data_IF_222432450816
#
_entry.id   IF_222432450816
#
_cell.length_a   1.000
_cell.length_b   1.000
_cell.length_c   1.000
_cell.angle_alpha   90.00
_cell.angle_beta   90.00
_cell.angle_gamma   90.00
#
_symmetry.space_group_name_H-M   'P 1'
#
loop_
_entity.id
_entity.type
_entity.pdbx_description
1 polymer ?
#
# COMPACT_ATOMS: atom_id res chain seq x y z
N UNK A 1 8.24 3.89 19.34
CA UNK A 1 7.96 3.84 18.46
C UNK A 1 7.51 4.31 16.89
N UNK A 2 8.17 4.74 16.34
CA UNK A 2 7.22 5.20 14.95
C UNK A 2 7.08 3.64 13.84
N UNK A 3 6.14 3.96 13.52
CA UNK A 3 5.47 2.61 12.36
C UNK A 3 5.04 3.45 11.32
N UNK A 4 5.74 2.69 10.07
CA UNK A 4 4.89 3.01 8.97
C UNK A 4 4.12 1.62 8.47
N UNK A 5 3.07 1.58 7.61
CA UNK A 5 2.04 0.66 7.04
C UNK A 5 2.09 0.83 5.74
N UNK A 6 1.95 -0.90 5.24
CA UNK A 6 1.92 -1.28 3.99
C UNK A 6 -0.05 -1.18 3.52
N UNK A 7 -0.24 -1.41 2.59
CA UNK A 7 -1.76 -1.16 2.10
C UNK A 7 -1.97 -2.06 1.14
N UNK A 8 -2.13 -2.92 0.83
CA UNK A 8 -2.68 -3.96 -0.57
C UNK A 8 -4.12 -4.29 -0.67
N UNK A 9 -4.48 -3.61 -1.71
CA UNK A 9 -5.93 -3.86 -2.33
C UNK A 9 -6.37 -4.92 -2.77
N UNK A 10 -7.62 -5.74 -2.41
CA UNK A 10 -8.34 -6.90 -3.68
C UNK A 10 -7.78 -6.88 -4.97
N UNK A 11 -7.81 -6.14 -5.56
CA UNK A 11 -7.16 -5.69 -7.21
C UNK A 11 -6.42 -6.26 -7.65
N UNK A 12 -6.28 -7.20 -8.23
CA UNK A 12 -5.04 -7.51 -9.47
C UNK A 12 -4.42 -8.92 -9.37
N UNK A 13 -4.24 -9.27 -8.40
CA UNK A 13 -2.63 -10.81 -8.99
C UNK A 13 -3.85 -11.75 -9.33
N UNK A 14 -2.94 -12.51 -10.18
CA UNK A 14 -3.98 -13.44 -10.81
C UNK A 14 -3.16 -14.88 -11.01
N UNK A 15 -3.53 -15.68 -10.54
CA UNK A 15 -2.51 -17.36 -10.49
C UNK A 15 -1.35 -17.65 -10.91
N UNK A 16 -1.72 -17.11 -12.26
CA UNK A 16 -0.25 -17.39 -13.07
C UNK A 16 0.59 -16.44 -13.15
N UNK A 17 0.75 -15.17 -12.31
CA UNK A 17 1.93 -14.61 -11.88
C UNK A 17 2.66 -15.33 -11.00
N UNK A 18 1.95 -15.83 -10.31
CA UNK A 18 2.39 -16.52 -8.99
C UNK A 18 3.45 -17.93 -9.21
N UNK A 19 3.29 -18.52 -10.20
CA UNK A 19 4.25 -19.04 -11.22
C UNK A 19 5.87 -19.36 -11.53
N UNK A 20 5.50 -18.06 -12.25
CA UNK A 20 6.52 -17.19 -12.78
C UNK A 20 7.25 -16.91 -11.65
N UNK A 21 6.92 -16.23 -10.27
CA UNK A 21 7.92 -15.38 -9.25
C UNK A 21 8.35 -16.45 -8.82
N UNK A 22 8.01 -17.35 -8.38
CA UNK A 22 8.48 -18.61 -7.68
C UNK A 22 9.34 -19.72 -7.92
N UNK A 23 10.44 -18.94 -8.73
CA UNK A 23 11.87 -19.64 -9.32
C UNK A 23 12.89 -20.16 -8.16
N UNK A 24 12.40 -19.73 -6.93
CA UNK A 24 12.68 -20.55 -5.29
C UNK A 24 12.39 -20.94 -4.49
N UNK A 25 11.48 -21.91 -5.14
CA UNK A 25 10.45 -22.58 -4.39
C UNK A 25 9.85 -22.39 -3.18
N UNK A 26 9.87 -21.52 -2.92
CA UNK A 26 9.35 -20.70 -1.51
C UNK A 26 8.05 -21.18 -1.23
N UNK A 27 7.33 -21.73 -0.16
CA UNK A 27 6.13 -22.41 -0.22
C UNK A 27 5.10 -21.41 1.34
N UNK A 28 4.42 -21.54 1.41
CA UNK A 28 3.74 -20.88 2.85
C UNK A 28 2.53 -21.99 3.04
N UNK A 29 3.21 -22.91 4.61
CA UNK A 29 2.01 -23.56 5.30
C UNK A 29 2.15 -23.37 6.32
N UNK A 30 0.33 -24.38 7.13
CA UNK A 30 1.11 -23.99 8.60
C UNK A 30 2.25 -24.74 8.91
N UNK A 31 2.25 -24.55 9.97
CA UNK A 31 3.42 -24.49 11.26
C UNK A 31 3.08 -26.13 11.45
N UNK A 32 3.58 -26.94 11.96
CA UNK A 32 3.93 -28.44 12.47
C UNK A 32 4.95 -28.08 13.96
N UNK A 33 4.52 -28.89 15.27
CA UNK A 33 5.10 -29.54 16.30
C UNK A 33 6.78 -29.76 16.06
N UNK A 34 6.80 -30.33 14.89
CA UNK A 34 8.06 -30.59 14.24
C UNK A 34 8.97 -29.90 13.75
N UNK A 35 8.38 -29.25 13.59
CA UNK A 35 8.97 -27.55 13.25
C UNK A 35 10.08 -26.80 13.96
N UNK A 36 9.80 -26.99 15.50
CA UNK A 36 10.40 -26.41 16.13
C UNK A 36 11.62 -26.34 16.33
N UNK A 37 12.98 -27.03 16.27
CA UNK A 37 14.05 -26.49 15.86
C UNK A 37 14.07 -25.86 14.84
N UNK A 38 13.44 -26.05 13.47
CA UNK A 38 13.70 -25.03 12.50
C UNK A 38 12.95 -23.46 13.06
N UNK A 39 12.24 -23.54 13.28
CA UNK A 39 11.83 -22.55 14.08
C UNK A 39 12.82 -21.40 15.23
N UNK A 40 13.21 -21.92 16.12
CA UNK A 40 14.13 -21.70 16.96
C UNK A 40 15.48 -20.80 16.19
N UNK A 41 15.72 -21.78 15.25
CA UNK A 41 16.87 -21.12 14.32
C UNK A 41 16.59 -19.49 14.11
N UNK A 42 15.62 -19.39 14.12
CA UNK A 42 15.35 -18.10 13.22
C UNK A 42 14.45 -16.88 14.20
N UNK A 43 13.40 -17.94 15.24
CA UNK A 43 12.96 -16.86 15.96
C UNK A 43 14.03 -16.50 17.10
N UNK A 44 15.19 -17.30 17.52
CA UNK A 44 16.11 -16.91 18.67
C UNK A 44 17.43 -16.10 17.76
N UNK A 45 17.13 -15.66 16.75
CA UNK A 45 17.76 -14.68 16.31
C UNK A 45 17.84 -12.90 16.52
N UNK A 46 19.02 -12.63 16.83
CA UNK A 46 19.12 -11.43 17.58
C UNK A 46 18.90 -10.21 16.66
N UNK A 47 19.24 -10.40 15.54
CA UNK A 47 18.67 -9.53 14.43
C UNK A 47 16.85 -9.48 13.99
N UNK A 48 16.38 -10.81 14.05
CA UNK A 48 14.96 -10.63 14.01
C UNK A 48 14.39 -9.77 15.19
N UNK A 49 14.70 -10.57 16.68
CA UNK A 49 14.19 -10.07 17.54
C UNK A 49 14.54 -8.23 17.79
N UNK A 50 15.22 -7.78 17.48
CA UNK A 50 15.39 -6.37 17.60
C UNK A 50 14.64 -5.87 16.68
N UNK A 51 13.81 -6.48 15.68
CA UNK A 51 13.04 -5.86 14.54
C UNK A 51 12.03 -6.29 14.83
N UNK A 52 11.65 -7.58 15.42
CA UNK A 52 9.92 -7.76 15.84
C UNK A 52 9.54 -7.40 16.56
N UNK A 53 8.51 -8.03 17.59
CA UNK A 53 7.59 -7.88 18.49
C UNK A 53 7.84 -9.39 19.32
N UNK A 54 8.63 -10.56 18.49
CA UNK A 54 8.22 -11.53 18.83
C UNK A 54 8.93 -11.71 20.19
N UNK A 55 8.70 -12.74 21.19
CA UNK A 55 9.41 -12.72 22.41
C UNK A 55 10.36 -13.64 22.34
N UNK A 56 11.61 -13.42 23.01
CA UNK A 56 12.46 -13.89 23.41
C UNK A 56 12.13 -15.61 23.91
N UNK A 57 12.74 -16.87 23.21
CA UNK A 57 12.67 -17.84 23.30
C UNK A 57 13.70 -18.25 24.03
N UNK A 58 13.42 -18.99 25.50
CA UNK A 58 14.76 -19.20 26.55
C UNK A 58 14.64 -20.85 26.12
N UNK A 59 13.85 -21.96 25.86
CA UNK A 59 13.91 -23.03 25.75
C UNK A 59 12.68 -23.64 24.34
N UNK A 60 13.20 -24.69 24.10
CA UNK A 60 13.01 -25.76 23.27
C UNK A 60 10.55 -26.07 23.38
N UNK A 61 10.94 -26.28 25.32
CA UNK A 61 9.58 -26.21 25.66
C UNK A 61 8.73 -24.50 25.25
N UNK A 62 9.05 -23.55 25.39
CA UNK A 62 8.64 -21.92 25.06
C UNK A 62 8.34 -22.19 23.86
N UNK A 63 8.92 -22.72 22.81
CA UNK A 63 9.16 -23.04 21.40
C UNK A 63 7.58 -23.69 21.22
N UNK A 64 7.96 -24.90 21.51
CA UNK A 64 6.56 -25.62 21.05
C UNK A 64 5.50 -25.16 21.86
N UNK A 65 5.58 -24.44 23.05
CA UNK A 65 4.02 -23.68 23.55
C UNK A 65 3.37 -22.70 22.95
N UNK A 66 4.12 -21.92 21.91
CA UNK A 66 4.19 -20.62 21.21
C UNK A 66 3.44 -21.19 20.06
N UNK A 67 4.54 -22.28 19.37
CA UNK A 67 3.43 -23.00 18.48
C UNK A 67 2.05 -23.72 18.54
N UNK A 68 2.20 -24.33 19.72
CA UNK A 68 0.65 -24.87 20.13
C UNK A 68 -0.40 -23.93 20.55
N UNK A 69 -0.45 -23.17 21.49
CA UNK A 69 -0.77 -21.84 21.57
C UNK A 69 -0.94 -20.75 20.97
N UNK A 70 -0.22 -20.15 20.10
CA UNK A 70 -0.28 -18.79 19.63
C UNK A 70 -0.36 -19.38 17.53
N UNK A 71 0.44 -19.88 17.39
CA UNK A 71 0.98 -20.17 15.50
C UNK A 71 -0.12 -20.68 14.86
N UNK A 72 -0.15 -22.15 15.82
CA UNK A 72 -1.09 -23.32 14.93
C UNK A 72 -2.59 -22.67 14.85
N UNK A 73 -3.09 -22.37 16.33
CA UNK A 73 -4.25 -22.04 16.61
C UNK A 73 -4.90 -20.45 15.81
N UNK A 74 -3.88 -19.89 15.18
CA UNK A 74 -4.20 -18.47 14.57
C UNK A 74 -4.88 -18.74 13.21
N UNK A 75 -6.13 -17.53 13.21
CA UNK A 75 -6.68 -17.94 12.02
C UNK A 75 -5.72 -17.85 10.70
N UNK A 76 -4.74 -17.45 10.38
CA UNK A 76 -4.12 -17.72 9.45
C UNK A 76 -2.18 -17.51 9.82
N UNK A 77 -1.85 -18.07 9.93
CA UNK A 77 -0.31 -18.34 10.35
C UNK A 77 0.27 -19.12 9.68
N UNK A 78 1.30 -18.59 8.92
CA UNK A 78 2.20 -19.85 7.71
C UNK A 78 3.56 -19.73 7.93
N UNK A 79 4.25 -20.52 8.01
CA UNK A 79 5.33 -20.63 8.06
C UNK A 79 5.82 -20.37 6.71
N UNK A 80 7.13 -19.32 6.16
CA UNK A 80 8.22 -19.44 5.35
C UNK A 80 8.73 -20.44 4.85
N UNK A 81 8.71 -21.12 3.73
CA UNK A 81 9.36 -22.56 3.40
C UNK A 81 9.96 -22.37 2.56
N UNK A 82 11.34 -22.49 2.61
CA UNK A 82 12.70 -22.94 1.64
C UNK A 82 13.20 -23.99 1.21
N UNK A 83 12.79 -24.29 0.15
CA UNK A 83 12.91 -25.98 0.07
C UNK A 83 12.26 -26.91 1.15
N UNK A 84 11.47 -26.93 1.68
CA UNK A 84 10.19 -27.21 2.44
C UNK A 84 10.37 -26.98 4.20
N UNK A 85 11.70 -26.31 4.41
CA UNK A 85 12.61 -26.31 5.84
C UNK A 85 11.70 -24.42 6.24
N UNK A 86 10.92 -24.17 7.55
CA UNK A 86 10.23 -23.21 8.08
C UNK A 86 12.10 -22.39 8.04
N UNK A 87 11.97 -21.12 7.62
CA UNK A 87 12.80 -20.19 7.56
C UNK A 87 12.04 -18.68 8.24
N UNK A 88 11.22 -19.11 7.97
CA UNK A 88 10.37 -17.33 8.76
C UNK A 88 8.72 -17.47 8.97
N UNK A 89 8.27 -16.54 9.61
CA UNK A 89 6.31 -17.09 9.28
C UNK A 89 6.10 -15.39 8.37
N UNK A 90 4.69 -15.73 8.24
CA UNK A 90 4.11 -14.69 7.50
C UNK A 90 2.21 -15.16 7.93
N UNK A 91 1.81 -14.37 8.70
CA UNK A 91 0.40 -14.17 9.36
C UNK A 91 -0.54 -13.36 8.98
N UNK A 92 -1.37 -13.57 8.94
CA UNK A 92 -2.70 -12.41 8.65
C UNK A 92 -4.22 -12.60 10.01
N UNK A 93 -4.37 -11.89 10.58
CA UNK A 93 -4.98 -11.85 11.28
C UNK A 93 -6.47 -10.46 10.47
N UNK A 94 -7.60 -11.09 9.95
CA UNK A 94 -8.51 -10.66 9.65
C UNK A 94 -9.75 -9.95 10.63
N UNK A 95 -9.92 -8.71 10.03
CA UNK A 95 -10.69 -8.11 11.15
C UNK A 95 -12.18 -8.56 11.19
N UNK A 96 -12.02 -8.25 12.69
CA UNK A 96 -14.01 -8.78 13.17
C UNK A 96 -15.00 -7.62 12.86
N UNK A 97 -16.31 -8.14 13.31
CA UNK A 97 -17.11 -6.82 12.89
C UNK A 97 -17.34 -5.92 12.21
N UNK A 98 -17.08 -5.02 12.25
CA UNK A 98 -17.22 -3.39 10.91
C UNK A 98 -15.96 -4.07 10.64
N UNK A 99 -14.98 -4.37 11.24
CA UNK A 99 -13.49 -4.50 10.08
C UNK A 99 -12.98 -5.42 9.58
N UNK A 100 -14.50 -6.32 9.01
CA UNK A 100 -14.28 -7.41 7.98
C UNK A 100 -14.25 -7.25 6.44
N UNK A 101 -13.71 -5.88 6.30
CA UNK A 101 -13.22 -5.73 4.97
C UNK A 101 -11.84 -5.21 5.27
N UNK A 102 -11.13 -5.07 6.33
CA UNK A 102 -9.33 -5.44 6.68
C UNK A 102 -8.66 -6.65 7.37
N UNK A 103 -7.63 -6.86 7.37
CA UNK A 103 -7.13 -7.96 7.58
C UNK A 103 -5.58 -7.14 8.17
N UNK A 104 -4.82 -7.84 8.74
CA UNK A 104 -3.55 -7.40 9.17
C UNK A 104 -2.53 -8.06 9.54
N UNK A 105 -1.34 -7.96 8.31
CA UNK A 105 -0.40 -9.04 8.09
C UNK A 105 0.92 -8.52 8.66
N UNK A 106 1.37 -9.79 9.71
CA UNK A 106 2.72 -9.63 10.29
C UNK A 106 3.60 -10.57 9.67
N UNK A 107 4.89 -10.23 9.47
CA UNK A 107 6.01 -11.32 9.16
C UNK A 107 7.27 -11.17 9.54
N UNK A 108 8.15 -12.17 9.77
CA UNK A 108 9.39 -12.63 10.28
C UNK A 108 10.02 -13.53 9.22
N UNK A 109 11.42 -13.13 9.15
CA UNK A 109 12.41 -13.82 8.34
C UNK A 109 13.82 -14.08 9.15
N UNK A 110 14.72 -15.22 8.85
CA UNK A 110 15.88 -15.63 9.75
C UNK A 110 17.19 -14.39 8.88
N UNK A 111 17.88 -13.98 9.49
CA UNK A 111 18.77 -12.91 9.02
C UNK A 111 19.08 -13.72 8.01
N UNK A 112 19.33 -14.43 7.92
CA UNK A 112 20.59 -15.41 7.21
C UNK A 112 19.76 -14.90 5.39
N UNK A 113 18.49 -15.15 5.40
CA UNK A 113 17.76 -14.85 4.29
C UNK A 113 17.17 -14.08 4.10
N UNK A 114 17.64 -12.51 4.43
CA UNK A 114 17.74 -11.34 4.46
C UNK A 114 17.91 -10.61 3.04
N UNK A 115 17.31 -9.57 2.54
CA UNK A 115 17.82 -8.81 1.17
C UNK A 115 18.00 -10.16 -0.24
N UNK A 116 17.11 -11.75 -0.14
CA UNK A 116 17.25 -12.45 -1.53
C UNK A 116 16.11 -12.37 -1.71
N UNK A 117 14.69 -11.25 -1.61
CA UNK A 117 13.95 -11.17 -2.44
C UNK A 117 12.66 -12.33 -1.77
N UNK A 118 13.02 -13.26 -0.87
CA UNK A 118 12.19 -14.19 0.17
C UNK A 118 10.91 -13.44 0.65
N UNK A 119 10.95 -12.29 1.22
CA UNK A 119 9.89 -12.26 1.88
C UNK A 119 8.59 -11.13 0.71
N UNK A 120 9.36 -10.92 -0.18
CA UNK A 120 8.50 -10.20 -1.55
C UNK A 120 7.82 -11.08 -2.11
N UNK A 121 8.05 -12.24 -2.07
CA UNK A 121 7.75 -13.78 -3.37
C UNK A 121 6.61 -13.92 -2.27
N UNK A 122 6.60 -14.07 -0.59
CA UNK A 122 5.92 -14.49 0.41
C UNK A 122 4.79 -13.63 0.64
N UNK A 123 4.94 -12.15 0.61
CA UNK A 123 3.77 -11.20 0.45
C UNK A 123 3.12 -11.34 -0.98
N UNK A 124 3.24 -11.36 -2.08
CA UNK A 124 2.77 -12.29 -3.32
C UNK A 124 1.34 -13.19 -3.34
N UNK A 125 2.22 -14.14 -2.44
CA UNK A 125 1.87 -15.37 -1.93
C UNK A 125 0.24 -15.21 -1.09
N UNK A 126 0.49 -14.60 -0.26
CA UNK A 126 -0.57 -14.42 0.70
C UNK A 126 -1.59 -12.79 -0.01
N UNK A 127 -1.06 -12.16 -0.40
CA UNK A 127 -2.17 -11.02 -1.51
C UNK A 127 -3.31 -12.03 -2.32
N UNK A 128 -1.96 -13.06 -3.02
CA UNK A 128 -3.04 -14.32 -3.94
C UNK A 128 -4.04 -15.25 -3.27
N UNK A 129 -3.41 -15.55 -2.17
CA UNK A 129 -4.79 -16.70 -1.71
C UNK A 129 -5.91 -15.54 0.05
N UNK A 130 -5.13 -15.00 0.69
CA UNK A 130 -5.99 -14.29 1.86
C UNK A 130 -7.34 -13.99 1.47
N UNK A 131 -7.12 -13.00 0.15
CA UNK A 131 -8.43 -12.06 -0.36
C UNK A 131 -9.52 -13.68 -1.01
N UNK A 132 -9.10 -15.04 -1.26
CA UNK A 132 -10.25 -15.81 -1.99
C UNK A 132 -10.09 -16.55 -0.84
N UNK A 133 -9.33 -16.64 0.58
CA UNK A 133 -10.36 -17.45 1.96
C UNK A 133 -10.61 -16.38 2.62
N UNK A 134 -10.58 -15.01 2.48
CA UNK A 134 -11.78 -14.10 3.30
C UNK A 134 -12.27 -13.26 2.50
N UNK A 135 -13.03 -13.91 1.69
CA UNK A 135 -13.72 -12.87 0.15
C UNK A 135 -14.71 -11.46 0.74
N UNK A 136 -14.39 -11.30 2.04
CA UNK A 136 -14.90 -9.64 2.93
C UNK A 136 -14.22 -8.61 3.20
N UNK A 137 -12.62 -9.34 2.60
CA UNK A 137 -11.73 -8.93 3.08
C UNK A 137 -11.15 -7.76 1.79
N UNK A 138 -10.85 -6.86 1.95
CA UNK A 138 -10.67 -5.57 0.93
C UNK A 138 -9.70 -5.30 0.80
N UNK A 139 -8.46 -5.03 2.08
CA UNK A 139 -7.69 -4.45 2.32
C UNK A 139 -7.04 -5.51 3.23
N UNK A 140 -5.65 -5.28 3.21
CA UNK A 140 -4.75 -5.94 3.75
C UNK A 140 -3.11 -4.98 4.24
N UNK A 141 -3.33 -4.78 5.48
CA UNK A 141 -2.77 -3.31 6.11
C UNK A 141 -1.31 -4.31 7.02
N UNK A 142 -0.17 -3.87 7.11
CA UNK A 142 0.96 -4.34 8.03
C UNK A 142 2.16 -3.34 8.39
N UNK A 143 2.21 -3.11 9.42
CA UNK A 143 2.98 -2.04 10.25
C UNK A 143 4.72 -2.39 10.18
N UNK A 144 5.07 -1.68 9.75
CA UNK A 144 6.64 -1.74 9.91
C UNK A 144 7.33 -0.50 10.76
N UNK A 145 8.35 -1.08 11.68
CA UNK A 145 9.50 -0.21 12.34
C UNK A 145 10.02 0.98 11.13
N UNK A 146 9.76 2.20 11.57
CA UNK A 146 10.67 3.19 10.45
C UNK A 146 12.57 3.55 10.39
N UNK A 147 12.80 2.39 11.52
CA UNK A 147 14.24 2.79 11.17
C UNK A 147 14.59 0.90 10.30
N UNK A 148 13.82 0.33 10.35
CA UNK A 148 13.77 -1.29 9.32
C UNK A 148 13.24 -0.46 8.02
N UNK A 149 14.41 -0.27 7.34
CA UNK A 149 14.23 0.34 5.81
C UNK A 149 14.23 -0.99 4.91
N UNK A 150 14.50 -2.43 5.07
CA UNK A 150 14.41 -3.32 4.42
C UNK A 150 13.17 -4.11 4.50
N UNK A 151 12.48 -4.38 5.86
CA UNK A 151 11.24 -4.49 5.68
C UNK A 151 10.22 -3.25 4.84
N UNK A 152 10.51 -1.77 5.06
CA UNK A 152 9.73 -0.93 4.29
C UNK A 152 9.81 -0.98 2.84
N UNK A 153 11.12 -1.66 2.24
CA UNK A 153 10.96 -2.28 0.69
C UNK A 153 10.22 -3.13 0.42
N UNK A 154 10.04 -4.25 1.39
CA UNK A 154 9.58 -4.90 0.81
C UNK A 154 7.82 -4.53 1.21
N UNK A 155 7.41 -3.57 1.47
CA UNK A 155 6.17 -3.13 1.81
C UNK A 155 6.32 -1.97 0.76
N UNK A 156 7.04 -1.45 -0.19
CA UNK A 156 6.91 -0.61 -0.92
C UNK A 156 6.86 -0.58 -2.09
N UNK A 157 7.22 -1.53 -2.82
CA UNK A 157 7.26 -2.49 -3.83
C UNK A 157 6.23 -3.19 -4.59
N UNK A 158 4.38 -2.13 -3.85
CA UNK A 158 3.45 -1.61 -4.78
C UNK A 158 4.31 -0.54 -6.05
N UNK A 159 5.69 -0.34 -6.04
CA UNK A 159 6.36 0.10 -7.28
C UNK A 159 5.80 -0.63 -8.70
N UNK A 160 5.58 -0.24 -9.52
CA UNK A 160 5.01 -0.70 -10.77
C UNK A 160 7.02 -1.33 -11.34
N UNK A 161 7.12 -2.48 -11.33
CA UNK A 161 8.67 -2.86 -11.63
C UNK A 161 8.84 -3.58 -12.75
N UNK A 162 7.82 -3.93 -13.49
CA UNK A 162 7.42 -4.24 -14.85
C UNK A 162 6.59 -3.95 -16.23
N UNK A 163 7.18 -3.99 -17.45
CA UNK A 163 6.47 -3.81 -18.31
C UNK A 163 5.10 -4.30 -18.18
N UNK A 164 4.79 -5.44 -17.99
CA UNK A 164 3.46 -6.38 -17.89
C UNK A 164 2.64 -5.89 -16.67
N UNK A 165 3.19 -5.55 -15.72
CA UNK A 165 2.63 -4.40 -14.15
C UNK A 165 2.40 -3.17 -14.44
N UNK A 166 3.16 -2.76 -15.40
CA UNK A 166 2.79 -1.44 -16.40
C UNK A 166 1.27 -1.29 -16.86
N UNK A 167 1.50 -2.39 -17.56
CA UNK A 167 0.58 -2.69 -18.86
C UNK A 167 -1.02 -2.81 -17.93
N UNK A 168 -0.77 -3.98 -16.96
CA UNK A 168 -2.38 -4.26 -16.26
C UNK A 168 -2.44 -3.35 -15.21
N UNK A 169 -1.95 -2.24 -14.89
CA UNK A 169 -1.87 -1.17 -14.38
C UNK A 169 -2.82 -0.09 -15.21
N UNK A 170 -2.49 0.45 -16.11
CA UNK A 170 -2.81 1.02 -17.06
C UNK A 170 -4.01 0.89 -17.89
N UNK A 171 -4.37 -0.75 -18.31
CA UNK A 171 -5.60 -1.56 -18.61
C UNK A 171 -6.40 -1.37 -17.57
N UNK A 172 -6.08 -1.65 -16.38
CA UNK A 172 -7.43 -2.03 -15.24
C UNK A 172 -7.86 -1.13 -14.09
N UNK A 173 -6.29 -0.05 -13.94
CA UNK A 173 -6.76 1.11 -13.20
C UNK A 173 -6.87 2.90 -14.16
N UNK A 174 -5.88 2.91 -14.70
CA UNK A 174 -5.76 4.55 -15.73
C UNK A 174 -6.76 4.59 -16.62
N UNK A 175 -6.77 3.34 -17.49
CA UNK A 175 -7.91 3.84 -18.48
C UNK A 175 -9.19 3.82 -18.26
N UNK A 176 -10.05 2.99 -17.27
CA UNK A 176 -11.22 2.89 -16.66
C UNK A 176 -11.31 4.24 -15.83
N UNK A 177 -10.37 4.60 -15.42
CA UNK A 177 -10.85 6.13 -14.43
C UNK A 177 -11.50 6.96 -15.23
N UNK A 178 -12.88 7.55 -14.65
CA UNK A 178 -13.97 8.04 -14.69
C UNK A 178 -13.46 10.01 -15.97
N UNK A 179 -12.32 10.73 -15.02
CA UNK A 179 -11.39 11.29 -15.66
C UNK A 179 -9.93 11.41 -15.48
N UNK A 180 -8.90 10.43 -15.95
CA UNK A 180 -7.29 10.81 -16.14
C UNK A 180 -7.03 10.94 -17.36
N UNK A 181 -6.11 12.19 -17.19
CA UNK A 181 -5.27 12.48 -18.23
C UNK A 181 -3.57 12.40 -17.68
N UNK A 182 -2.90 12.24 -18.52
CA UNK A 182 -1.70 12.13 -18.59
C UNK A 182 -0.97 13.65 -18.66
N UNK A 183 0.14 13.75 -18.06
CA UNK A 183 0.62 15.01 -18.04
C UNK A 183 2.21 14.45 -19.15
N UNK A 184 2.47 15.27 -20.31
CA UNK A 184 2.71 14.78 -21.30
C UNK A 184 4.34 15.81 -21.39
N UNK A 185 5.52 15.68 -21.60
CA UNK A 185 6.24 16.81 -21.81
C UNK A 185 7.20 15.94 -22.94
N UNK A 186 7.06 16.54 -24.60
CA UNK A 186 7.81 15.73 -25.52
C UNK A 186 7.07 14.72 -25.76
N UNK A 187 5.73 14.24 -25.85
CA UNK A 187 5.50 13.07 -26.17
C UNK A 187 5.63 12.21 -25.38
N UNK A 188 6.67 12.20 -24.40
CA UNK A 188 6.70 11.69 -22.81
C UNK A 188 5.66 11.81 -22.02
N UNK A 189 5.10 10.87 -21.09
CA UNK A 189 4.48 10.90 -20.40
C UNK A 189 5.14 10.83 -19.03
N UNK A 190 4.86 12.29 -18.04
CA UNK A 190 5.76 12.00 -16.84
C UNK A 190 5.20 12.06 -15.39
N UNK A 191 3.82 11.87 -15.76
CA UNK A 191 2.90 12.07 -14.59
C UNK A 191 1.10 12.25 -15.19
N UNK A 192 0.68 12.35 -14.21
CA UNK A 192 -0.80 12.19 -14.64
C UNK A 192 -1.55 13.29 -13.46
N UNK A 193 -2.80 14.14 -14.47
CA UNK A 193 -3.70 14.23 -13.31
C UNK A 193 -5.18 13.55 -13.59
N UNK A 194 -5.75 13.23 -12.39
CA UNK A 194 -6.96 12.20 -12.10
C UNK A 194 -8.17 12.68 -11.49
N UNK A 195 -9.36 13.32 -12.35
CA UNK A 195 -10.62 13.72 -11.28
C UNK A 195 -11.91 13.17 -11.20
N UNK A 196 -12.03 12.61 -10.28
CA UNK A 196 -13.50 11.96 -9.98
C UNK A 196 -14.24 12.53 -9.61
N UNK A 197 -15.44 12.52 -10.18
CA UNK A 197 -16.97 12.94 -9.62
C UNK A 197 -17.02 12.28 -8.37
N UNK A 198 -18.02 12.74 -7.89
CA UNK A 198 -18.72 11.69 -6.66
C UNK A 198 -19.75 11.47 -7.30
N UNK A 199 -20.67 10.32 -6.43
CA UNK A 199 -21.74 9.80 -7.17
C UNK A 199 -23.38 10.14 -6.72
N UNK A 200 -24.06 9.80 -7.07
CA UNK A 200 -25.33 10.15 -6.65
C UNK A 200 -26.23 11.74 -6.40
N UNK A 201 -26.23 11.77 -4.35
CA UNK A 201 -26.81 13.61 -4.08
C UNK A 201 -25.32 14.21 -4.12
N UNK A 202 -23.81 13.64 -4.54
CA UNK A 202 -23.01 14.19 -3.84
C UNK A 202 -22.34 14.25 -5.46
N UNK A 203 -23.04 14.43 -6.69
CA UNK A 203 -22.38 14.67 -8.01
C UNK A 203 -21.90 15.86 -8.04
N UNK A 204 -22.41 16.62 -7.93
CA UNK A 204 -21.55 18.29 -8.02
C UNK A 204 -20.70 18.65 -7.00
N UNK A 205 -19.62 17.58 -6.37
CA UNK A 205 -18.32 17.68 -5.92
C UNK A 205 -17.32 16.75 -6.91
N UNK A 206 -16.22 16.60 -6.72
CA UNK A 206 -15.26 15.54 -7.36
C UNK A 206 -13.48 15.71 -7.03
N UNK A 207 -13.67 14.42 -6.46
CA UNK A 207 -11.54 14.73 -5.50
C UNK A 207 -10.58 14.28 -6.94
N UNK A 208 -9.63 15.33 -7.06
CA UNK A 208 -8.84 15.52 -7.99
C UNK A 208 -7.45 15.25 -7.27
N UNK A 209 -6.42 14.33 -8.06
CA UNK A 209 -5.30 13.55 -7.71
C UNK A 209 -4.08 13.56 -8.68
N UNK A 210 -3.18 13.59 -8.48
CA UNK A 210 -2.01 14.56 -9.40
C UNK A 210 -0.90 13.56 -8.88
N UNK A 211 0.31 13.28 -9.75
CA UNK A 211 1.93 13.09 -9.60
C UNK A 211 2.56 13.39 -10.71
N UNK A 212 3.68 13.34 -10.53
CA UNK A 212 5.09 14.08 -11.84
C UNK A 212 6.07 12.93 -10.74
N UNK A 213 6.98 12.76 -11.81
CA UNK A 213 8.51 12.30 -11.77
C UNK A 213 9.03 13.05 -10.55
N UNK A 214 10.16 12.77 -10.39
CA UNK A 214 10.90 13.47 -9.41
C UNK A 214 11.51 14.81 -9.72
N UNK A 215 12.25 14.14 -10.96
CA UNK A 215 13.25 15.06 -11.58
C UNK A 215 12.28 16.32 -11.79
N UNK A 216 10.89 16.55 -12.05
CA UNK A 216 10.20 16.83 -12.86
C UNK A 216 9.25 18.07 -11.56
N UNK A 217 9.99 17.80 -10.20
CA UNK A 217 9.37 18.71 -9.71
C UNK A 217 9.62 20.07 -9.32
N UNK A 218 9.24 20.97 -8.75
CA UNK A 218 9.39 22.77 -8.69
C UNK A 218 9.04 23.21 -9.97
N UNK A 219 8.99 23.25 -11.05
CA UNK A 219 8.83 23.68 -12.37
C UNK A 219 7.77 24.22 -13.02
N UNK A 220 6.83 24.08 -11.78
CA UNK A 220 5.24 24.25 -12.47
C UNK A 220 4.40 23.86 -13.42
N UNK A 221 4.94 22.64 -13.98
CA UNK A 221 4.67 21.65 -14.54
C UNK A 221 3.10 21.26 -14.52
N UNK A 222 2.98 20.70 -12.56
CA UNK A 222 1.70 20.55 -12.03
C UNK A 222 0.62 21.37 -12.12
N UNK A 223 0.89 22.57 -11.97
CA UNK A 223 0.25 23.24 -11.70
C UNK A 223 -0.59 24.21 -12.76
N UNK A 224 0.57 24.25 -14.18
CA UNK A 224 0.07 24.70 -15.55
C UNK A 224 -1.30 22.89 -15.38
N UNK A 225 -0.77 22.12 -15.30
CA UNK A 225 -1.22 21.01 -16.12
C UNK A 225 -3.39 20.73 -14.95
N UNK A 226 -2.77 21.20 -13.76
CA UNK A 226 -3.91 21.42 -13.30
C UNK A 226 -5.36 22.52 -13.67
N UNK A 227 -4.63 23.91 -13.78
CA UNK A 227 -5.28 24.72 -14.11
C UNK A 227 -5.85 24.33 -16.14
N UNK A 228 -5.23 23.49 -16.99
CA UNK A 228 -5.78 23.27 -17.90
C UNK A 228 -6.81 22.14 -17.53
N UNK A 229 -6.78 20.99 -16.60
CA UNK A 229 -7.31 20.23 -16.24
C UNK A 229 -9.14 20.51 -15.49
N UNK A 230 -8.70 21.26 -14.58
CA UNK A 230 -10.09 22.26 -13.82
C UNK A 230 -10.70 23.08 -15.06
N UNK A 231 -10.13 23.47 -16.00
CA UNK A 231 -10.97 23.95 -16.88
C UNK A 231 -11.64 23.27 -17.82
N UNK A 232 -11.18 22.39 -18.13
CA UNK A 232 -11.76 21.53 -19.01
C UNK A 232 -12.61 20.65 -17.95
N UNK A 233 -12.87 19.81 -16.88
CA UNK A 233 -13.57 19.22 -16.31
C UNK A 233 -14.66 19.81 -16.20
N UNK A 234 -15.06 21.00 -16.17
CA UNK A 234 -16.10 21.89 -14.93
C UNK A 234 -16.88 22.17 -17.05
N UNK A 235 -16.39 22.20 -17.82
CA UNK A 235 -16.86 21.71 -18.99
C UNK A 235 -17.76 20.91 -19.19
N UNK A 236 -16.64 19.93 -19.41
CA UNK A 236 -17.62 18.35 -19.55
C UNK A 236 -18.22 17.66 -18.68
N UNK A 237 -18.69 18.40 -17.19
CA UNK A 237 -19.57 18.12 -15.89
C UNK A 237 -20.30 19.07 -15.89
N UNK A 238 -21.29 19.78 -16.34
CA UNK A 238 -21.81 20.90 -15.98
C UNK A 238 -22.07 20.65 -14.85
N UNK A 239 -22.75 19.75 -13.80
CA UNK A 239 -23.46 19.47 -12.90
C UNK A 239 -21.86 19.51 -11.56
N UNK A 240 -20.89 19.54 -12.49
CA UNK A 240 -19.86 19.83 -10.88
C UNK A 240 -19.52 21.42 -10.76
N UNK A 241 -19.86 21.30 -9.28
CA UNK A 241 -20.24 23.13 -9.09
C UNK A 241 -18.63 22.92 -8.24
N UNK A 242 -17.62 22.10 -7.68
CA UNK A 242 -16.67 22.03 -6.55
C UNK A 242 -15.48 20.59 -7.21
N UNK A 243 -14.27 21.14 -7.13
CA UNK A 243 -12.67 19.98 -7.25
C UNK A 243 -12.47 20.24 -5.68
N UNK A 244 -12.26 18.74 -5.25
CA UNK A 244 -11.76 19.40 -3.69
C UNK A 244 -10.54 18.62 -3.95
N UNK A 245 -9.29 18.94 -3.03
CA UNK A 245 -8.21 17.66 -2.52
C UNK A 245 -6.89 17.58 -1.78
N UNK A 246 -7.15 16.39 -0.74
CA UNK A 246 -6.80 16.53 0.40
C UNK A 246 -4.84 16.10 0.26
N UNK A 247 -4.30 16.82 0.75
CA UNK A 247 -2.85 17.04 1.09
C UNK A 247 -2.70 16.59 2.46
N UNK A 248 -1.46 16.02 2.19
CA UNK A 248 -0.62 15.52 4.10
C UNK A 248 0.18 17.35 4.54
N UNK A 249 -0.21 17.48 5.72
CA UNK A 249 0.30 18.42 6.30
C UNK A 249 1.82 18.91 5.74
N UNK A 250 2.78 18.02 5.50
CA UNK A 250 4.13 17.71 5.44
C UNK A 250 4.68 17.63 4.27
N UNK A 251 3.47 18.12 3.12
CA UNK A 251 3.61 17.94 1.58
C UNK A 251 3.39 18.86 1.36
N UNK A 252 4.53 20.09 1.87
CA UNK A 252 4.60 21.50 1.24
C UNK A 252 4.69 22.04 -0.50
N UNK A 253 5.08 20.84 -1.36
CA UNK A 253 5.10 20.92 -2.66
C UNK A 253 4.11 20.70 -3.63
N UNK A 254 2.97 20.03 -2.84
CA UNK A 254 1.64 19.76 -3.28
C UNK A 254 0.95 21.24 -2.77
N UNK A 255 1.10 21.53 -1.35
CA UNK A 255 0.38 22.54 -1.10
C UNK A 255 0.54 23.63 -2.04
N UNK A 256 1.69 24.42 -2.26
CA UNK A 256 2.21 24.81 -3.12
C UNK A 256 1.84 24.97 -4.58
N UNK A 257 1.48 24.04 -4.93
CA UNK A 257 1.13 23.68 -6.16
C UNK A 257 -0.33 23.90 -6.29
N UNK A 258 -1.48 23.32 -5.55
CA UNK A 258 -3.29 23.99 -5.26
C UNK A 258 -2.89 25.09 -5.19
N UNK A 259 -2.27 25.87 -4.01
CA UNK A 259 -2.63 27.32 -4.00
C UNK A 259 -2.10 28.04 -5.57
N UNK A 260 -0.65 28.14 -5.81
CA UNK A 260 -0.73 28.66 -7.60
C UNK A 260 -1.78 27.91 -8.28
N UNK A 261 -2.29 27.03 -8.15
CA UNK A 261 -4.02 26.62 -9.06
C UNK A 261 -4.50 27.43 -8.65
N UNK A 262 -4.82 27.91 -7.95
CA UNK A 262 -6.01 29.02 -7.36
C UNK A 262 -6.95 28.05 -6.60
N UNK A 263 -6.68 26.88 -5.56
CA UNK A 263 -7.06 26.12 -4.85
C UNK A 263 -7.01 27.02 -3.70
N UNK A 264 -8.07 27.09 -3.04
CA UNK A 264 -8.33 27.64 -2.00
C UNK A 264 -8.19 26.43 -0.58
N UNK A 265 -7.47 27.04 0.20
CA UNK A 265 -7.29 26.01 1.64
C UNK A 265 -8.02 26.42 2.66
N UNK A 266 -9.13 25.41 2.78
CA UNK A 266 -10.37 25.72 3.67
C UNK A 266 -10.50 25.23 5.29
N UNK A 267 -9.11 23.71 5.41
CA UNK A 267 -8.73 23.75 6.75
C UNK A 267 -8.08 22.37 6.98
N UNK A 268 -7.79 21.85 8.67
CA UNK A 268 -6.90 20.77 8.94
C UNK A 268 -8.02 19.96 9.39
N UNK A 269 -7.90 19.16 8.33
CA UNK A 269 -8.49 17.48 8.97
C UNK A 269 -7.47 16.59 9.56
N UNK A 270 -7.85 16.82 11.09
CA UNK A 270 -6.84 16.04 11.99
C UNK A 270 -7.30 14.79 11.73
N UNK A 271 -5.95 13.92 11.75
CA UNK A 271 -5.83 12.17 11.64
C UNK A 271 -7.25 11.94 11.04
N UNK A 272 -7.25 12.39 9.75
CA UNK A 272 -8.04 12.41 8.86
C UNK A 272 -7.41 11.37 7.49
N UNK A 273 -5.88 11.36 7.01
CA UNK A 273 -5.37 10.59 5.97
C UNK A 273 -4.97 9.74 6.72
N UNK A 274 -4.79 8.32 5.60
CA UNK A 274 -3.91 7.30 5.88
C UNK A 274 -2.58 7.48 4.70
N UNK A 275 -1.11 7.74 5.08
CA UNK A 275 -0.64 7.74 4.29
C UNK A 275 0.93 7.28 4.63
N UNK A 276 1.62 6.57 4.02
CA UNK A 276 2.44 5.32 4.31
C UNK A 276 2.66 5.01 5.77
N UNK A 277 1.92 4.97 6.12
CA UNK A 277 1.58 4.37 7.35
C UNK A 277 1.10 4.57 8.95
N UNK A 278 0.69 6.17 8.32
CA UNK A 278 0.60 6.83 9.99
C UNK A 278 -0.89 7.63 9.38
N UNK A 279 -1.63 7.92 10.50
CA UNK A 279 -2.66 8.33 10.06
C UNK A 279 -2.27 10.40 10.83
N UNK A 280 -2.38 10.75 9.70
CA UNK A 280 -1.49 12.53 9.32
C UNK A 280 -2.97 12.86 9.00
N UNK A 281 -2.47 14.55 9.98
CA UNK A 281 -3.19 15.75 9.02
C UNK A 281 -3.23 15.85 7.91
N UNK A 282 -4.09 15.88 7.28
CA UNK A 282 -4.69 16.39 6.00
C UNK A 282 -4.56 17.98 5.77
N UNK A 283 -4.24 18.59 5.08
CA UNK A 283 -5.49 20.57 4.46
C UNK A 283 -6.29 19.65 3.35
N UNK A 284 -7.37 19.88 3.73
CA UNK A 284 -8.10 20.38 2.62
C UNK A 284 -8.51 21.08 1.93
N UNK A 285 -8.00 21.61 0.55
CA UNK A 285 -8.44 22.34 -0.48
C UNK A 285 -9.76 22.38 -1.40
N UNK A 286 -10.29 23.33 -1.95
CA UNK A 286 -11.14 23.37 -2.61
C UNK A 286 -10.71 24.58 -3.95
N UNK A 287 -11.49 24.19 -4.86
CA UNK A 287 -11.85 25.10 -6.37
C UNK A 287 -13.72 24.71 -7.02
N UNK A 288 -13.89 26.18 -6.81
CA UNK A 288 -15.51 26.35 -7.50
C UNK A 288 -15.39 26.51 -8.79
N UNK A 289 -16.50 26.08 -8.90
CA UNK A 289 -16.74 26.48 -10.58
C UNK A 289 -16.47 28.21 -10.90
N UNK A 290 -17.01 28.98 -10.14
CA UNK A 290 -16.90 30.27 -9.63
C UNK A 290 -15.80 31.09 -10.07
N UNK A 291 -14.44 30.04 -9.21
CA UNK A 291 -13.18 30.92 -9.26
C UNK A 291 -12.38 30.92 -10.77
N UNK A 292 -11.87 32.09 -10.29
CA UNK A 292 -10.57 32.17 -11.28
C UNK A 292 -9.53 31.86 -11.43
N UNK A 293 -9.16 30.68 -12.46
CA UNK A 293 -7.41 30.22 -12.65
C UNK A 293 -6.79 31.48 -12.76
N UNK A 294 -5.87 31.81 -11.55
CA UNK A 294 -4.66 32.43 -11.52
C UNK A 294 -3.56 32.55 -12.20
#
# INVERSE_FOLDING_TARGET
MRHALFLASKRGVKAQDIREINKMEIKLRPYQLSDVDEFMEWACDDQVIRTSRLRYYTSREDALDYLKEVAIPHPWYRAICLEDRPIGFICVKPGSNNEICRGHMSYALGSKYWNKGITTVAVKLVISSVFEEFPNMERLEGVVDVENKASQRVMEKDSITSREEALTYLEKVAIPHPWRQFICLDDRSIGYVSIRPESHDDRCRAHISYAVGMDYWGQGIVTTALKIAVSKVFKEFPDLVRIEAMVEVENKGSQKVLEKAGFLKEGLLRKYGFCKGEIRDMFIYSFLVTDSLL
#
